data_IF_269845351956
#
_entry.id   IF_269845351956
#
_cell.length_a   1.000
_cell.length_b   1.000
_cell.length_c   1.000
_cell.angle_alpha   90.00
_cell.angle_beta   90.00
_cell.angle_gamma   90.00
#
_symmetry.space_group_name_H-M   'P 1'
#
loop_
_entity.id
_entity.type
_entity.pdbx_description
1 polymer ?
#
# COMPACT_ATOMS: atom_id res chain seq x y z
N UNK A 1 11.09 17.20 -30.10
CA UNK A 1 10.31 17.33 -29.35
C UNK A 1 9.02 15.90 -29.43
N UNK A 2 9.00 16.17 -30.74
CA UNK A 2 7.78 15.34 -31.46
C UNK A 2 8.37 13.34 -31.67
N UNK A 3 9.73 13.27 -32.13
CA UNK A 3 10.24 12.85 -32.33
C UNK A 3 10.88 11.26 -30.93
N UNK A 4 11.24 12.22 -29.77
CA UNK A 4 11.26 12.01 -28.26
C UNK A 4 10.58 10.67 -27.93
N UNK A 5 9.30 11.52 -28.01
CA UNK A 5 8.01 11.41 -27.34
C UNK A 5 7.33 9.87 -28.42
N UNK A 6 7.75 9.99 -29.65
CA UNK A 6 7.37 8.62 -30.60
C UNK A 6 8.19 7.35 -30.25
N UNK A 7 9.20 7.88 -29.97
CA UNK A 7 10.05 6.86 -29.87
C UNK A 7 10.30 6.42 -28.42
N UNK A 8 9.39 6.78 -27.27
CA UNK A 8 9.44 6.62 -26.40
C UNK A 8 7.98 6.00 -26.01
N UNK A 9 6.60 6.29 -27.04
CA UNK A 9 5.69 5.50 -26.73
C UNK A 9 6.11 4.19 -27.70
N UNK A 10 6.60 4.29 -28.54
CA UNK A 10 7.21 2.71 -28.97
C UNK A 10 8.31 1.87 -28.37
N UNK A 11 8.98 2.32 -27.29
CA UNK A 11 9.68 1.23 -26.67
C UNK A 11 8.61 1.53 -25.33
N UNK A 12 7.89 2.19 -24.89
CA UNK A 12 7.06 1.25 -23.86
C UNK A 12 6.22 0.40 -24.44
N UNK A 13 5.56 0.52 -25.28
CA UNK A 13 4.63 -0.34 -26.08
C UNK A 13 5.09 -2.01 -26.76
N UNK A 14 6.48 -1.75 -26.90
CA UNK A 14 7.23 -3.13 -27.72
C UNK A 14 8.01 -3.41 -25.93
N UNK A 15 7.74 -2.70 -25.57
CA UNK A 15 8.45 -3.43 -24.14
C UNK A 15 7.17 -4.23 -23.46
N UNK A 16 6.10 -3.86 -23.17
CA UNK A 16 5.28 -4.02 -23.06
C UNK A 16 4.49 -5.51 -23.60
N UNK A 17 4.48 -5.57 -24.93
CA UNK A 17 4.38 -6.41 -25.52
C UNK A 17 5.20 -8.22 -25.66
N UNK A 18 6.18 -7.62 -25.70
CA UNK A 18 7.50 -8.50 -26.45
C UNK A 18 7.86 -9.21 -24.39
N UNK A 19 8.19 -8.29 -23.83
CA UNK A 19 8.94 -8.52 -22.30
C UNK A 19 7.75 -8.88 -21.41
N UNK A 20 6.48 -7.84 -21.12
CA UNK A 20 5.95 -8.87 -20.16
C UNK A 20 4.42 -9.62 -20.29
N UNK A 21 4.48 -9.68 -22.20
CA UNK A 21 3.40 -10.61 -22.99
C UNK A 21 1.86 -10.09 -22.74
N UNK A 22 1.35 -9.10 -22.17
CA UNK A 22 0.26 -8.16 -22.26
C UNK A 22 0.09 -7.09 -23.32
N UNK A 23 -1.51 -7.06 -23.51
CA UNK A 23 -1.90 -5.98 -24.24
C UNK A 23 -1.77 -4.52 -23.38
N UNK A 24 -0.38 -4.11 -24.48
CA UNK A 24 -0.10 -2.19 -23.97
C UNK A 24 -2.01 -1.99 -23.79
N UNK A 25 -2.77 -2.03 -24.29
CA UNK A 25 -4.02 -0.94 -24.34
C UNK A 25 -4.42 -1.20 -22.89
N UNK A 26 -5.05 -2.31 -22.87
CA UNK A 26 -5.41 -2.58 -21.28
C UNK A 26 -4.22 -2.23 -20.51
N UNK A 27 -3.10 -1.95 -20.46
CA UNK A 27 -2.36 -1.71 -19.13
C UNK A 27 -2.24 -0.40 -19.22
N UNK A 28 -2.16 0.71 -20.49
CA UNK A 28 -2.41 1.93 -20.90
C UNK A 28 -4.05 2.55 -19.99
N UNK A 29 -4.63 1.54 -20.44
CA UNK A 29 -6.57 1.75 -19.44
C UNK A 29 -6.53 2.40 -18.15
N UNK A 30 -5.62 0.95 -17.19
CA UNK A 30 -5.52 0.79 -16.39
C UNK A 30 -4.64 1.69 -15.53
N UNK A 31 -3.46 1.98 -16.75
CA UNK A 31 -2.79 3.12 -15.66
C UNK A 31 -3.16 4.38 -16.12
N UNK A 32 -4.07 5.00 -17.10
CA UNK A 32 -4.90 6.19 -16.79
C UNK A 32 -6.04 6.27 -15.98
N UNK A 33 -6.64 5.10 -15.60
CA UNK A 33 -7.45 5.20 -14.53
C UNK A 33 -7.00 5.23 -13.40
N UNK A 34 -5.90 4.55 -13.14
CA UNK A 34 -4.70 4.99 -11.62
C UNK A 34 -4.40 6.30 -11.59
N UNK A 35 -4.03 6.91 -12.24
CA UNK A 35 -3.76 8.61 -12.38
C UNK A 35 -4.66 9.64 -12.14
N UNK A 36 -5.97 9.07 -12.91
CA UNK A 36 -6.93 9.85 -12.16
C UNK A 36 -7.28 9.50 -10.24
N UNK A 37 -7.32 8.25 -10.39
CA UNK A 37 -7.74 7.97 -8.83
C UNK A 37 -6.70 8.71 -7.66
N UNK A 38 -5.04 8.74 -8.77
CA UNK A 38 -3.97 8.99 -7.67
C UNK A 38 -4.16 10.24 -7.89
N UNK A 39 -4.24 11.67 -8.64
CA UNK A 39 -4.48 12.93 -8.50
C UNK A 39 -5.66 12.90 -7.67
N UNK A 40 -6.81 12.17 -7.65
CA UNK A 40 -7.57 12.59 -6.64
C UNK A 40 -7.80 12.61 -5.53
N UNK A 41 -7.38 11.38 -5.32
CA UNK A 41 -6.77 10.73 -3.69
C UNK A 41 -5.52 11.67 -3.20
N UNK A 42 -4.70 11.49 -3.58
CA UNK A 42 -3.75 13.13 -3.36
C UNK A 42 -3.95 14.40 -2.89
N UNK A 43 -4.95 14.94 -4.07
CA UNK A 43 -5.96 16.73 -3.63
C UNK A 43 -6.16 16.11 -2.17
N UNK A 44 -7.27 15.14 -2.07
CA UNK A 44 -7.91 15.06 -1.20
C UNK A 44 -7.38 15.06 0.11
N UNK A 45 -6.36 14.34 0.12
CA UNK A 45 -5.33 14.18 1.28
C UNK A 45 -5.05 15.51 1.69
N UNK A 46 -4.45 16.30 0.80
CA UNK A 46 -3.90 17.42 1.07
C UNK A 46 -5.04 18.35 1.34
N UNK A 47 -6.38 18.40 1.13
CA UNK A 47 -7.21 18.77 1.47
C UNK A 47 -7.62 18.49 2.95
N UNK A 48 -7.94 17.46 3.71
CA UNK A 48 -7.80 16.64 4.52
C UNK A 48 -6.80 17.34 5.51
N UNK A 49 -5.17 17.11 5.15
CA UNK A 49 -4.70 17.88 6.33
C UNK A 49 -4.56 19.02 6.13
N UNK A 50 -5.02 20.01 5.39
CA UNK A 50 -5.58 21.27 5.85
C UNK A 50 -6.16 21.61 6.65
N UNK A 51 -7.26 20.91 6.82
CA UNK A 51 -8.83 20.96 7.41
C UNK A 51 -8.22 20.07 9.24
N UNK A 52 -6.71 19.90 9.47
CA UNK A 52 -6.48 18.77 10.28
C UNK A 52 -7.15 17.76 11.03
N UNK A 53 -7.82 16.89 9.52
CA UNK A 53 -9.27 16.06 9.79
C UNK A 53 -8.17 15.04 9.59
N UNK A 54 -7.61 13.86 10.38
CA UNK A 54 -7.27 12.99 9.64
C UNK A 54 -7.95 10.87 9.76
N UNK A 55 -9.01 11.21 10.08
CA UNK A 55 -9.48 10.38 10.50
C UNK A 55 -10.23 9.78 8.97
N UNK A 56 -9.82 10.28 7.73
CA UNK A 56 -10.09 9.63 6.25
C UNK A 56 -8.96 9.25 5.60
N UNK A 57 -7.90 9.95 6.45
CA UNK A 57 -6.46 9.52 5.52
C UNK A 57 -5.97 8.38 5.42
N UNK A 58 -5.78 7.23 6.05
CA UNK A 58 -5.56 5.87 6.20
C UNK A 58 -6.29 5.21 4.93
N UNK A 59 -7.69 5.72 4.51
CA UNK A 59 -8.60 4.85 3.97
C UNK A 59 -8.33 5.43 2.41
N UNK A 60 -7.80 6.77 2.51
CA UNK A 60 -7.50 7.26 1.22
C UNK A 60 -6.07 7.07 0.57
N UNK A 61 -5.35 6.72 1.51
CA UNK A 61 -3.66 6.01 1.10
C UNK A 61 -4.04 4.42 0.83
N UNK A 62 -4.72 3.98 1.61
CA UNK A 62 -5.19 2.58 1.04
C UNK A 62 -5.49 2.39 -0.57
N UNK A 63 -6.44 3.63 -0.82
CA UNK A 63 -7.42 3.62 -1.79
C UNK A 63 -6.10 3.97 -2.78
N UNK A 64 -5.09 4.64 -2.63
CA UNK A 64 -4.39 4.84 -3.71
C UNK A 64 -2.85 3.68 -3.76
N UNK A 65 -2.99 3.29 -2.88
CA UNK A 65 -2.12 2.12 -2.81
C UNK A 65 -2.54 0.74 -3.70
N UNK A 66 -3.73 0.75 -3.72
CA UNK A 66 -4.57 -0.26 -4.28
C UNK A 66 -4.63 0.38 -5.73
N UNK A 67 -4.86 1.42 -6.39
CA UNK A 67 -4.96 2.06 -7.47
C UNK A 67 -3.55 1.99 -8.33
N UNK A 68 -2.67 1.97 -7.34
CA UNK A 68 -1.11 2.02 -7.62
C UNK A 68 -0.93 0.59 -8.02
N UNK A 69 -1.49 -0.25 -7.45
CA UNK A 69 -1.07 -1.42 -7.77
C UNK A 69 -1.74 -2.22 -9.16
N UNK A 70 -2.96 -1.96 -8.99
CA UNK A 70 -3.94 -1.94 -10.37
C UNK A 70 -3.59 -2.43 -11.55
N UNK A 71 -2.27 -1.85 -12.56
CA UNK A 71 -1.94 -2.03 -13.63
C UNK A 71 -0.90 -3.57 -13.68
N UNK A 72 0.03 -3.05 -12.59
CA UNK A 72 1.09 -3.90 -11.97
C UNK A 72 0.43 -5.62 -11.77
N UNK A 73 -0.90 -5.57 -11.41
CA UNK A 73 -1.42 -6.67 -10.35
C UNK A 73 -1.68 -7.78 -12.17
N UNK A 74 -2.51 -6.45 -13.07
CA UNK A 74 -2.65 -7.27 -14.40
C UNK A 74 -1.62 -7.79 -15.17
N UNK A 75 -0.66 -6.93 -15.01
CA UNK A 75 0.77 -8.02 -15.65
C UNK A 75 1.14 -8.94 -14.55
N UNK A 76 0.60 -9.29 -13.68
CA UNK A 76 1.50 -10.09 -13.09
C UNK A 76 0.37 -11.34 -12.92
N UNK A 77 -0.80 -11.61 -13.14
CA UNK A 77 -2.13 -12.22 -13.99
C UNK A 77 -1.70 -13.25 -14.95
N UNK A 78 -1.66 -11.56 -16.16
CA UNK A 78 -1.74 -12.33 -17.25
C UNK A 78 -0.59 -12.00 -18.29
N UNK A 79 0.90 -11.45 -17.74
CA UNK A 79 1.96 -11.26 -18.21
C UNK A 79 2.43 -12.48 -17.54
N UNK A 80 4.03 -12.73 -18.21
CA UNK A 80 4.75 -13.86 -18.13
C UNK A 80 6.33 -13.65 -17.29
N UNK A 81 6.78 -12.04 -16.90
CA UNK A 81 8.23 -11.80 -16.53
C UNK A 81 7.81 -10.43 -15.78
N UNK A 82 7.26 -10.98 -14.46
CA UNK A 82 7.27 -10.17 -13.43
C UNK A 82 8.36 -8.87 -13.32
N UNK A 83 8.07 -7.48 -12.97
CA UNK A 83 9.04 -6.94 -12.89
C UNK A 83 9.74 -7.21 -11.14
N UNK A 84 11.21 -7.25 -11.15
CA UNK A 84 11.56 -7.82 -9.65
C UNK A 84 11.52 -6.67 -8.67
N UNK A 85 11.17 -5.15 -9.39
CA UNK A 85 11.03 -4.63 -8.25
C UNK A 85 9.64 -4.17 -7.89
N UNK A 86 8.49 -4.93 -8.37
CA UNK A 86 7.31 -4.83 -8.07
C UNK A 86 7.09 -6.14 -7.30
N UNK A 87 7.69 -7.05 -7.15
CA UNK A 87 7.67 -8.55 -6.26
C UNK A 87 8.10 -7.71 -5.28
N UNK A 88 9.83 -7.24 -4.69
CA UNK A 88 10.07 -6.25 -3.95
C UNK A 88 9.48 -5.13 -3.28
N UNK A 89 8.92 -4.20 -4.05
CA UNK A 89 7.65 -3.58 -3.09
C UNK A 89 6.55 -4.07 -2.86
N UNK A 90 5.61 -5.42 -3.54
CA UNK A 90 4.87 -6.26 -2.57
C UNK A 90 5.64 -6.47 -1.46
N UNK A 91 6.57 -7.86 -1.17
CA UNK A 91 7.52 -7.97 -0.24
C UNK A 91 7.31 -7.00 0.76
N UNK A 92 8.34 -6.22 0.05
CA UNK A 92 8.13 -4.59 1.63
C UNK A 92 7.18 -4.20 2.45
N UNK A 93 5.49 -4.12 1.46
CA UNK A 93 4.60 -3.86 1.99
C UNK A 93 4.10 -4.74 2.73
N UNK A 94 4.05 -6.01 2.48
CA UNK A 94 3.77 -7.00 3.53
C UNK A 94 4.69 -7.26 4.90
N UNK A 95 6.04 -7.09 4.93
CA UNK A 95 6.46 -7.21 5.64
C UNK A 95 6.47 -6.31 6.38
N UNK A 96 6.30 -5.08 6.42
CA UNK A 96 5.85 -3.93 6.88
C UNK A 96 4.65 -3.84 7.24
N UNK A 97 3.52 -4.49 6.91
CA UNK A 97 2.33 -4.47 7.20
C UNK A 97 2.39 -5.81 8.50
N UNK A 98 2.66 -6.63 8.19
CA UNK A 98 3.09 -7.72 8.85
C UNK A 98 3.74 -7.33 10.07
N UNK A 99 4.35 -6.85 9.97
CA UNK A 99 5.60 -6.04 11.12
C UNK A 99 4.63 -5.45 12.39
N UNK A 100 4.17 -4.19 11.58
CA UNK A 100 3.50 -3.91 12.08
C UNK A 100 2.45 -4.35 12.93
N UNK A 101 1.46 -5.21 12.61
CA UNK A 101 1.10 -5.90 13.02
C UNK A 101 0.94 -7.09 14.05
N UNK A 102 1.88 -7.67 14.52
CA UNK A 102 2.95 -8.44 15.10
C UNK A 102 3.23 -7.27 16.63
N UNK A 103 3.76 -6.05 16.29
CA UNK A 103 3.99 -5.01 17.04
C UNK A 103 2.88 -4.90 17.64
N UNK A 104 1.63 -4.40 17.26
CA UNK A 104 0.78 -3.78 17.99
C UNK A 104 -0.12 -4.89 18.73
N UNK A 105 -0.23 -5.94 18.68
CA UNK A 105 -0.35 -7.29 19.02
C UNK A 105 0.38 -7.54 20.08
N UNK A 106 1.73 -7.67 20.27
CA UNK A 106 2.72 -7.94 20.98
C UNK A 106 2.23 -6.28 22.06
N UNK A 107 2.61 -4.88 21.41
CA UNK A 107 2.11 -3.88 22.70
C UNK A 107 0.69 -4.46 23.54
N UNK A 108 -0.43 -4.77 22.69
CA UNK A 108 -1.73 -5.53 23.41
C UNK A 108 -1.79 -5.66 24.23
N UNK A 109 -0.24 -7.01 24.26
CA UNK A 109 -0.44 -8.29 25.03
C UNK A 109 -0.01 -7.62 26.70
N UNK A 110 1.33 -6.92 25.84
CA UNK A 110 1.97 -6.17 26.92
C UNK A 110 1.32 -5.52 28.15
N UNK A 111 0.46 -4.63 27.84
CA UNK A 111 -0.68 -3.63 28.55
C UNK A 111 -1.53 -4.53 29.27
N UNK A 112 -1.99 -5.76 28.68
CA UNK A 112 -2.99 -6.77 29.55
C UNK A 112 -2.33 -7.43 30.53
N UNK A 113 -1.44 -8.21 30.00
CA UNK A 113 -0.46 -8.41 31.61
C UNK A 113 0.16 -7.57 32.52
N UNK A 114 0.50 -6.11 32.06
CA UNK A 114 0.35 -5.00 33.10
C UNK A 114 -0.77 -4.72 34.21
N UNK A 115 -1.70 -4.56 33.82
CA UNK A 115 -2.76 -4.65 34.17
C UNK A 115 -3.36 -5.87 35.08
N UNK A 116 -3.23 -7.59 34.87
CA UNK A 116 -3.03 -8.48 34.83
C UNK A 116 -2.60 -8.35 36.60
N UNK A 117 -0.69 -7.70 36.26
CA UNK A 117 0.02 -7.68 37.41
C UNK A 117 0.03 -6.59 38.56
N UNK A 118 -0.80 -5.63 38.03
CA UNK A 118 -1.25 -4.77 38.40
C UNK A 118 -2.61 -5.18 39.59
N UNK A 119 -3.60 -5.89 39.03
CA UNK A 119 -4.97 -5.85 39.94
C UNK A 119 -4.55 -6.63 41.07
N UNK A 120 -3.13 -8.29 40.40
CA UNK A 120 -3.34 -9.39 41.32
C UNK A 120 -2.11 -8.54 42.65
N UNK A 121 -1.47 -7.49 42.08
CA UNK A 121 -0.37 -6.91 42.99
C UNK A 121 -1.23 -5.99 44.12
N UNK A 122 -2.33 -5.42 43.49
CA UNK A 122 -3.47 -5.10 44.56
C UNK A 122 -4.40 -5.99 45.33
N UNK A 123 -4.82 -7.05 44.85
CA UNK A 123 -5.32 -8.00 45.35
C UNK A 123 -4.44 -8.46 46.71
N UNK A 124 -3.53 -8.53 46.90
CA UNK A 124 -2.00 -9.00 47.55
C UNK A 124 -2.11 -7.79 48.96
N UNK A 125 -2.22 -6.15 48.55
CA UNK A 125 -2.07 -5.61 49.78
C UNK A 125 -3.51 -5.20 50.68
N UNK A 126 -4.12 -5.70 50.45
CA UNK A 126 -5.49 -5.67 51.05
C UNK A 126 -5.88 -6.58 52.32
N UNK A 127 -4.58 -7.49 52.63
CA UNK A 127 -4.76 -8.38 53.39
C UNK A 127 -4.07 -7.71 54.68
N UNK A 128 -3.98 -6.51 55.27
CA UNK A 128 -2.87 -6.76 56.48
C UNK A 128 -4.29 -7.78 57.54
N UNK A 129 -3.30 -8.28 58.22
CA UNK A 129 -3.43 -8.52 59.26
C UNK A 129 -3.74 -8.28 60.91
#
# INVERSE_FOLDING_TARGET
MSSDLSAWWTFCWNHLTHYYQVDPLVFAALYALKSVVFCWTLARIVTLVRRRCFQPIPALALLNLCSTMSPWTYVWVFGRNLPDWYTAWLGGILVLGLGWLVWSVRLRLRRSRGLVGVVGGAASAEDPA
#
